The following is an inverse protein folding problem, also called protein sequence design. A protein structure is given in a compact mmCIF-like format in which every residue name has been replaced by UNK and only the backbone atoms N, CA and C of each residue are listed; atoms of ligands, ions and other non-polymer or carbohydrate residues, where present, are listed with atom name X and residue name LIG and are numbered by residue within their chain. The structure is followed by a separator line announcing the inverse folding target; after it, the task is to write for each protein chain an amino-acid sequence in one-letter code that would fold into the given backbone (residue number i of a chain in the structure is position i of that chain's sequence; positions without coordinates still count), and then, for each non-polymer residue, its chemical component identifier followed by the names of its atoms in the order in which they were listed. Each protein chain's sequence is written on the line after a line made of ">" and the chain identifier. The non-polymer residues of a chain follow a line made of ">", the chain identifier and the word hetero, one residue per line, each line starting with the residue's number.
data_IF_523648414880
#
_entry.id   IF_523648414880
#
_cell.length_a   1.000
_cell.length_b   1.000
_cell.length_c   1.000
_cell.angle_alpha   90.00
_cell.angle_beta   90.00
_cell.angle_gamma   90.00
#
_symmetry.space_group_name_H-M   'P 1'
#
loop_
_entity.id
_entity.type
_entity.pdbx_description
1 polymer ?
#
# COMPACT_ATOMS: atom_id res chain seq x y z
N UNK A 1 -25.32 -6.50 -22.74
CA UNK A 1 -25.63 -7.31 -21.66
C UNK A 1 -24.88 -8.56 -21.70
N UNK A 2 -24.09 -8.61 -20.46
CA UNK A 2 -23.35 -10.22 -20.13
C UNK A 2 -24.40 -11.19 -19.54
N UNK A 3 -25.04 -10.87 -19.10
CA UNK A 3 -26.41 -12.36 -18.54
C UNK A 3 -25.38 -12.87 -17.28
N UNK A 4 -24.16 -12.18 -16.30
CA UNK A 4 -23.88 -12.62 -15.64
C UNK A 4 -23.95 -12.58 -14.03
N UNK A 5 -24.29 -13.17 -12.93
CA UNK A 5 -25.05 -13.31 -11.90
C UNK A 5 -24.53 -12.23 -11.04
N UNK A 6 -24.93 -10.75 -10.68
CA UNK A 6 -24.57 -9.88 -9.59
C UNK A 6 -24.24 -10.47 -8.31
N UNK A 7 -22.98 -10.14 -7.58
CA UNK A 7 -22.88 -10.95 -6.10
C UNK A 7 -22.45 -9.50 -5.38
N UNK A 8 -23.74 -9.69 -4.19
CA UNK A 8 -23.65 -8.58 -3.65
C UNK A 8 -22.77 -8.34 -2.67
N UNK A 9 -22.32 -7.19 -2.39
CA UNK A 9 -20.75 -7.01 -2.03
C UNK A 9 -20.75 -6.84 -0.31
N UNK A 10 -20.01 -6.81 0.13
CA UNK A 10 -19.32 -6.85 1.95
C UNK A 10 -20.10 -5.66 2.69
N UNK A 11 -19.85 -4.67 1.90
CA UNK A 11 -20.11 -3.00 2.08
C UNK A 11 -21.60 -2.74 2.40
N UNK A 12 -22.26 -3.29 1.10
CA UNK A 12 -23.36 -3.47 1.19
C UNK A 12 -24.72 -4.39 2.29
N UNK A 13 -23.90 -5.31 2.80
CA UNK A 13 -24.51 -6.23 3.55
C UNK A 13 -23.96 -5.87 4.46
N UNK A 14 -22.81 -5.02 5.04
CA UNK A 14 -22.90 -4.44 6.28
C UNK A 14 -23.44 -3.24 6.23
N UNK A 15 -24.37 -2.04 5.10
CA UNK A 15 -24.95 -1.46 5.06
C UNK A 15 -26.31 -1.76 5.61
N UNK A 16 -26.75 -3.61 5.00
CA UNK A 16 -28.15 -3.54 5.41
C UNK A 16 -28.66 -3.54 6.97
N UNK A 17 -27.16 -3.98 7.63
CA UNK A 17 -27.09 -4.51 9.21
C UNK A 17 -26.72 -3.57 10.07
N UNK A 18 -26.74 -2.25 9.52
CA UNK A 18 -26.38 -1.15 10.34
C UNK A 18 -27.53 0.01 11.16
N UNK A 19 -27.38 0.07 12.70
CA UNK A 19 -28.29 0.48 12.89
C UNK A 19 -28.41 2.14 12.42
N UNK A 20 -26.74 2.49 12.06
CA UNK A 20 -26.28 4.20 12.31
C UNK A 20 -26.61 4.26 10.51
N UNK A 21 -27.37 5.13 9.92
CA UNK A 21 -26.85 6.33 8.86
C UNK A 21 -25.10 6.17 8.02
N UNK A 22 -24.30 6.51 9.49
CA UNK A 22 -22.87 6.53 9.73
C UNK A 22 -21.98 5.65 10.06
N UNK A 23 -20.96 4.93 10.03
CA UNK A 23 -19.97 4.03 11.18
C UNK A 23 -19.88 5.26 12.01
N UNK A 24 -20.18 4.59 13.66
CA UNK A 24 -20.12 5.21 14.27
C UNK A 24 -19.27 4.93 15.47
N UNK A 25 -17.74 4.94 16.38
CA UNK A 25 -17.45 4.65 16.54
C UNK A 25 -16.76 4.88 18.22
N UNK A 26 -16.72 4.55 19.05
CA UNK A 26 -16.45 4.49 20.64
C UNK A 26 -15.33 5.29 20.61
N UNK A 27 -15.05 6.21 21.59
CA UNK A 27 -14.03 7.01 21.75
C UNK A 27 -12.67 6.31 21.76
N UNK A 28 -12.89 4.88 22.60
CA UNK A 28 -11.71 3.56 22.68
C UNK A 28 -11.19 3.30 21.38
N UNK A 29 -11.59 3.71 20.87
CA UNK A 29 -11.60 2.39 19.47
C UNK A 29 -10.34 2.87 18.55
N UNK A 30 -9.03 2.26 18.70
CA UNK A 30 -8.20 2.85 17.94
C UNK A 30 -7.95 2.86 16.19
N UNK A 31 -7.29 3.50 16.09
CA UNK A 31 -7.63 3.87 14.03
C UNK A 31 -7.18 2.62 13.57
N UNK A 32 -7.73 2.60 12.51
CA UNK A 32 -7.24 1.54 11.71
C UNK A 32 -6.48 1.78 10.68
N UNK A 33 -5.36 1.30 10.34
CA UNK A 33 -3.78 1.23 9.52
C UNK A 33 -4.12 0.15 8.32
N UNK A 34 -4.48 0.82 7.38
CA UNK A 34 -4.24 0.09 5.77
C UNK A 34 -3.33 -0.21 5.53
N UNK A 35 -2.70 -1.44 5.94
CA UNK A 35 -1.32 -1.97 5.76
C UNK A 35 -1.64 -3.07 4.31
N UNK A 36 -0.26 -3.01 3.88
CA UNK A 36 -0.10 -3.70 2.06
C UNK A 36 1.36 -4.64 2.61
N UNK A 37 1.16 -5.22 2.71
CA UNK A 37 2.18 -6.47 2.32
C UNK A 37 3.88 -5.46 1.85
N UNK A 38 4.82 -5.72 2.02
CA UNK A 38 6.00 -5.01 1.93
C UNK A 38 6.24 -5.79 0.52
N UNK A 39 6.09 -6.69 0.37
CA UNK A 39 6.31 -7.77 -1.30
C UNK A 39 5.58 -7.09 -2.17
N UNK A 40 4.40 -6.70 -1.89
CA UNK A 40 3.19 -5.72 -2.92
C UNK A 40 3.76 -4.99 -3.66
N UNK A 41 4.23 -3.87 -2.23
CA UNK A 41 4.90 -2.49 -2.54
C UNK A 41 6.02 -2.68 -3.31
N UNK A 42 6.79 -3.71 -3.16
CA UNK A 42 8.51 -4.32 -3.96
C UNK A 42 7.78 -4.57 -5.42
N UNK A 43 6.80 -5.59 -5.06
CA UNK A 43 6.22 -6.29 -6.74
C UNK A 43 5.73 -4.57 -7.78
N UNK A 44 5.17 -3.81 -6.93
CA UNK A 44 4.52 -2.94 -7.75
C UNK A 44 5.10 -2.04 -8.04
N UNK A 45 6.29 -1.53 -7.06
CA UNK A 45 7.76 -0.49 -7.68
C UNK A 45 8.39 -1.05 -8.58
N UNK A 46 8.68 -2.38 -8.66
CA UNK A 46 9.41 -2.95 -9.94
C UNK A 46 9.22 -3.58 -10.72
N UNK A 47 7.16 -3.34 -11.26
CA UNK A 47 6.30 -3.69 -12.26
C UNK A 47 6.76 -5.62 -12.20
N UNK A 48 7.03 -6.40 -11.66
CA UNK A 48 7.14 -7.62 -11.51
C UNK A 48 6.62 -8.30 -10.67
N UNK A 49 6.28 -9.81 -10.80
CA UNK A 49 5.05 -10.27 -10.06
C UNK A 49 5.96 -10.28 -8.26
N UNK A 50 5.43 -10.79 -7.55
CA UNK A 50 5.61 -10.78 -6.49
C UNK A 50 6.24 -12.07 -6.09
N UNK A 51 5.88 -13.38 -6.59
CA UNK A 51 6.63 -14.68 -6.47
C UNK A 51 8.11 -14.46 -7.06
N UNK A 52 8.46 -13.32 -7.92
CA UNK A 52 9.77 -13.20 -8.25
C UNK A 52 10.83 -13.67 -7.44
N UNK A 53 12.14 -14.16 -7.78
CA UNK A 53 13.37 -14.31 -6.98
C UNK A 53 13.95 -12.72 -6.84
N UNK A 54 13.09 -11.86 -7.13
CA UNK A 54 13.84 -10.57 -7.71
C UNK A 54 13.49 -9.82 -6.18
N UNK A 55 11.79 -9.63 -6.25
CA UNK A 55 11.49 -9.51 -5.08
C UNK A 55 11.32 -9.86 -3.94
N UNK A 56 11.65 -11.34 -3.90
CA UNK A 56 11.98 -11.80 -2.72
C UNK A 56 12.99 -11.61 -2.15
N UNK A 57 14.24 -10.90 -3.09
CA UNK A 57 15.75 -10.80 -2.91
C UNK A 57 15.52 -9.52 -2.19
N UNK A 58 14.58 -8.68 -2.97
CA UNK A 58 14.78 -7.32 -2.18
C UNK A 58 14.24 -6.99 -0.48
N UNK A 59 12.87 -7.77 -0.51
CA UNK A 59 12.58 -8.28 1.01
C UNK A 59 13.16 -8.68 1.45
N UNK A 60 14.02 -9.65 1.68
CA UNK A 60 14.90 -9.77 2.44
C UNK A 60 16.45 -8.94 2.53
N UNK A 61 16.63 -8.50 2.30
CA UNK A 61 17.75 -7.35 2.04
C UNK A 61 17.15 -6.23 2.80
N UNK A 62 15.53 -5.92 3.21
CA UNK A 62 15.16 -4.56 3.68
C UNK A 62 14.56 -5.08 5.06
N UNK A 63 14.36 -6.73 5.46
CA UNK A 63 14.03 -7.31 6.64
C UNK A 63 15.44 -7.06 6.82
N UNK A 64 17.03 -6.81 6.76
CA UNK A 64 17.92 -6.82 7.91
C UNK A 64 17.58 -5.20 8.51
N UNK A 65 17.00 -4.35 8.52
CA UNK A 65 16.81 -3.06 8.87
C UNK A 65 15.54 -3.60 9.88
N UNK A 66 14.95 -4.39 9.98
CA UNK A 66 13.91 -4.63 11.00
C UNK A 66 12.60 -5.53 10.55
N UNK A 67 11.62 -5.61 11.02
CA UNK A 67 10.25 -6.79 10.74
C UNK A 67 9.44 -5.99 9.11
N UNK A 68 8.44 -6.09 8.65
CA UNK A 68 7.50 -5.76 7.86
C UNK A 68 6.94 -4.49 8.49
N UNK A 69 6.18 -4.31 9.58
CA UNK A 69 5.38 -3.69 9.98
C UNK A 69 6.75 -2.71 10.79
N UNK A 70 7.32 -2.77 11.12
CA UNK A 70 8.65 -1.60 11.22
C UNK A 70 9.41 -1.16 10.30
N UNK A 71 9.35 -1.44 9.18
CA UNK A 71 9.72 -1.34 7.56
C UNK A 71 8.39 -0.50 7.38
N UNK A 72 6.83 -0.98 7.58
CA UNK A 72 6.26 0.09 6.79
C UNK A 72 5.95 1.53 7.94
N UNK A 73 6.27 1.00 8.66
CA UNK A 73 5.83 2.48 10.13
C UNK A 73 6.82 2.79 10.60
N UNK A 74 7.84 2.43 10.61
CA UNK A 74 8.89 3.14 12.39
C UNK A 74 10.13 3.08 11.48
N UNK A 75 10.53 2.59 11.07
CA UNK A 75 12.06 2.41 10.43
C UNK A 75 12.55 3.82 9.28
N UNK A 76 13.21 4.79 9.65
CA UNK A 76 13.72 5.56 9.45
C UNK A 76 13.92 5.54 7.70
N UNK A 77 13.04 6.73 7.03
CA UNK A 77 13.53 6.75 5.35
C UNK A 77 14.36 6.89 4.93
N UNK A 78 15.74 7.30 5.87
CA UNK A 78 16.95 7.79 4.82
C UNK A 78 17.70 6.43 5.02
N UNK A 79 17.36 5.26 5.78
CA UNK A 79 17.41 4.04 6.27
C UNK A 79 16.99 3.22 5.05
N UNK A 80 15.83 3.35 5.05
CA UNK A 80 15.64 2.69 3.72
C UNK A 80 16.10 2.91 2.29
N UNK A 81 16.01 4.77 1.81
CA UNK A 81 16.70 5.13 0.91
C UNK A 81 18.58 4.70 0.52
N UNK A 82 19.14 4.01 2.07
CA UNK A 82 20.52 3.32 1.52
C UNK A 82 20.70 1.96 1.22
N UNK A 83 19.39 1.37 1.50
CA UNK A 83 19.33 -0.09 1.61
C UNK A 83 18.08 -0.44 -0.07
N UNK A 84 17.92 0.36 -0.25
CA UNK A 84 17.12 -0.03 -1.54
C UNK A 84 17.01 0.64 -2.80
N UNK A 85 17.12 0.11 -3.73
CA UNK A 85 16.65 1.10 -4.99
C UNK A 85 15.33 2.22 -5.00
N UNK A 86 15.91 3.68 -5.62
CA UNK A 86 14.86 4.53 -5.26
C UNK A 86 13.18 4.76 -5.72
N UNK A 87 13.15 3.29 -6.78
CA UNK A 87 11.50 2.71 -6.71
C UNK A 87 11.29 2.34 -5.93
N UNK A 88 11.42 1.52 -5.01
CA UNK A 88 11.20 1.15 -3.96
C UNK A 88 11.13 1.81 -2.67
N UNK A 89 12.26 2.77 -2.19
CA UNK A 89 12.07 3.72 -1.49
C UNK A 89 10.51 4.88 -1.90
N UNK A 90 10.76 5.07 -3.19
CA UNK A 90 9.58 5.84 -3.48
C UNK A 90 8.30 4.93 -3.06
N UNK A 91 8.24 4.07 -3.42
CA UNK A 91 6.78 3.14 -2.66
C UNK A 91 6.16 3.14 -1.72
N UNK A 92 7.75 2.99 -0.91
CA UNK A 92 7.07 3.22 0.70
C UNK A 92 6.83 4.24 1.47
N UNK A 93 7.39 5.12 0.58
CA UNK A 93 7.04 6.64 0.92
C UNK A 93 5.94 7.12 0.60
N UNK A 94 5.64 6.24 -0.37
CA UNK A 94 3.94 7.20 -0.81
C UNK A 94 2.95 6.56 -0.11
N UNK A 95 3.33 5.35 0.08
CA UNK A 95 2.63 4.62 1.20
C UNK A 95 2.03 4.69 2.39
N UNK A 96 3.28 5.05 3.21
CA UNK A 96 3.46 6.02 4.44
C UNK A 96 2.69 7.32 4.36
N UNK A 97 2.92 8.04 3.27
CA UNK A 97 2.35 9.39 3.51
C UNK A 97 0.58 9.34 2.93
N UNK A 98 0.11 8.10 2.34
CA UNK A 98 -1.19 8.05 2.50
C UNK A 98 -1.22 8.00 0.75
N UNK A 99 -0.12 8.17 -0.15
CA UNK A 99 -0.58 8.81 -1.27
C UNK A 99 -0.53 7.37 -2.14
N UNK A 100 -1.45 6.42 -2.02
CA UNK A 100 -2.14 5.03 -2.81
C UNK A 100 -3.44 5.29 -3.40
N UNK A 101 -3.17 5.27 -4.55
CA UNK A 101 -4.88 5.30 -4.72
C UNK A 101 -5.01 3.80 -4.78
N UNK A 102 -6.29 3.26 -4.88
CA UNK A 102 -7.01 1.87 -4.12
C UNK A 102 -8.47 1.59 -5.00
N UNK A 103 -8.17 1.07 -5.99
CA UNK A 103 -9.85 0.85 -6.45
C UNK A 103 -10.38 -0.70 -5.69
N UNK A 104 -11.41 -0.30 -5.78
CA UNK A 104 -12.40 -1.27 -4.76
C UNK A 104 -12.52 -2.43 -5.18
N UNK A 105 -12.48 -3.53 -5.10
CA UNK A 105 -13.03 -4.97 -5.95
C UNK A 105 -14.21 -5.28 -5.54
N UNK A 106 -14.50 -6.39 -6.10
CA UNK A 106 -16.01 -6.63 -6.44
C UNK A 106 -16.40 -8.01 -7.39
N UNK A 107 -17.66 -8.58 -7.04
CA UNK A 107 -17.83 -9.38 -7.34
C UNK A 107 -17.05 -10.87 -7.86
N UNK A 108 -16.43 -11.44 -6.93
CA UNK A 108 -14.87 -12.00 -7.13
C UNK A 108 -13.84 -11.62 -7.83
N UNK A 109 -13.91 -10.65 -8.01
CA UNK A 109 -12.24 -9.75 -8.57
C UNK A 109 -11.67 -9.01 -7.52
N UNK A 110 -10.13 -8.98 -6.76
CA UNK A 110 -9.70 -8.46 -5.89
C UNK A 110 -10.15 -6.89 -6.42
N UNK A 111 -9.29 -5.95 -5.75
CA UNK A 111 -9.29 -4.40 -5.92
C UNK A 111 -7.77 -4.32 -6.58
N UNK A 112 -7.51 -3.13 -7.27
CA UNK A 112 -6.12 -2.39 -7.89
C UNK A 112 -5.48 -1.70 -7.27
N UNK A 113 -4.14 -1.56 -7.19
CA UNK A 113 -3.39 -0.42 -6.14
C UNK A 113 -2.92 0.17 -7.12
N UNK A 114 -2.53 1.44 -7.04
CA UNK A 114 -1.78 2.33 -7.88
C UNK A 114 -0.95 3.24 -6.96
N UNK A 115 0.22 2.88 -7.11
CA UNK A 115 0.63 3.53 -6.55
C UNK A 115 1.87 4.85 -7.28
N UNK A 116 1.37 6.08 -7.35
CA UNK A 116 1.48 7.26 -7.63
C UNK A 116 2.84 7.49 -7.50
N UNK A 117 4.33 7.77 -8.44
CA UNK A 117 5.31 7.99 -8.51
C UNK A 117 5.80 9.27 -8.04
N UNK A 118 6.09 9.37 -7.07
CA UNK A 118 6.57 10.80 -6.29
C UNK A 118 8.01 10.98 -7.31
N UNK A 119 7.95 11.22 -8.44
CA UNK A 119 9.22 11.96 -9.27
C UNK A 119 9.87 12.31 -7.98
N UNK A 120 11.30 12.08 -7.55
CA UNK A 120 12.09 12.99 -6.89
C UNK A 120 12.98 13.81 -8.05
N UNK A 121 11.76 14.72 -8.68
CA UNK A 121 12.59 15.54 -8.89
C UNK A 121 13.79 15.86 -8.40
N UNK A 122 14.74 16.02 -9.12
CA UNK A 122 16.51 16.15 -8.43
C UNK A 122 16.56 17.15 -7.66
N UNK A 123 16.74 17.44 -6.19
CA UNK A 123 17.66 18.43 -5.38
C UNK A 123 18.73 19.11 -6.99
N UNK A 124 18.44 19.71 -7.67
CA UNK A 124 19.15 20.83 -8.17
C UNK A 124 19.67 21.85 -7.57
N UNK A 125 21.09 21.91 -7.53
CA UNK A 125 21.50 23.19 -6.81
C UNK A 125 21.12 24.33 -6.94
N UNK A 126 20.63 25.46 -6.04
CA UNK A 126 20.50 26.87 -6.16
C UNK A 126 21.10 27.75 -7.69
N UNK A 127 20.32 28.83 -8.11
CA UNK A 127 20.81 30.05 -7.86
C UNK A 127 19.43 30.94 -8.74
N UNK A 128 18.83 31.94 -7.95
CA UNK A 128 19.10 33.15 -8.00
C UNK A 128 17.68 33.47 -6.66
#
# INVERSE_FOLDING_TARGET
>A
YCGGIIKKGVRDRVEELANFEKPHHPKWRGDYIHMLPLAEIISHALHTPQNSSVVVKRWNELLRLGNEIEIMLDIDLEKIRKATPPAIYNAIRAFREGKIRILPGGGGRYGEIFIEELEEKEAMIKWK
#
